data_IF_196112008688
#
_entry.id   IF_196112008688
#
_cell.length_a   1.000
_cell.length_b   1.000
_cell.length_c   1.000
_cell.angle_alpha   90.00
_cell.angle_beta   90.00
_cell.angle_gamma   90.00
#
_symmetry.space_group_name_H-M   'P 1'
#
loop_
_entity.id
_entity.type
_entity.pdbx_description
1 polymer ?
#
# COMPACT_ATOMS: atom_id res chain seq x y z
N UNK A 1 17.73 7.78 4.41
CA UNK A 1 16.28 6.88 4.46
C UNK A 1 15.37 7.82 3.87
N UNK A 2 14.80 6.97 2.29
CA UNK A 2 13.79 7.81 1.40
C UNK A 2 12.13 7.07 1.31
N UNK A 3 11.76 8.24 2.31
CA UNK A 3 9.93 7.42 2.14
C UNK A 3 9.13 8.73 0.51
N UNK A 4 8.31 7.75 -0.13
CA UNK A 4 7.30 8.29 -0.57
C UNK A 4 6.02 7.76 -0.66
N UNK A 5 5.24 8.89 -0.81
CA UNK A 5 3.87 8.47 -0.77
C UNK A 5 3.20 8.73 -2.65
N UNK A 6 2.65 8.20 -2.99
CA UNK A 6 1.71 8.21 -3.77
C UNK A 6 0.27 7.40 -4.57
N UNK A 7 -0.45 8.48 -4.56
CA UNK A 7 -1.83 8.28 -4.98
C UNK A 7 -1.40 7.84 -6.41
N UNK A 8 -1.74 6.25 -6.49
CA UNK A 8 -1.57 5.83 -7.72
C UNK A 8 -2.35 5.83 -9.05
N UNK A 9 -3.94 5.72 -8.54
CA UNK A 9 -4.96 5.68 -9.45
C UNK A 9 -5.17 4.66 -10.31
N UNK A 10 -4.36 3.58 -10.10
CA UNK A 10 -4.32 2.30 -10.82
C UNK A 10 -2.78 1.93 -10.99
N UNK A 11 -2.43 0.37 -10.77
CA UNK A 11 -1.15 0.42 -10.14
C UNK A 11 -0.67 -0.46 -11.41
N UNK A 12 -1.57 -1.06 -12.15
CA UNK A 12 -0.95 -2.10 -13.64
C UNK A 12 -0.28 -1.14 -14.79
N UNK A 13 -0.70 -0.04 -14.98
CA UNK A 13 -0.33 0.93 -15.64
C UNK A 13 0.99 1.68 -15.70
N UNK A 14 0.78 1.50 -13.95
CA UNK A 14 2.32 2.45 -13.80
C UNK A 14 3.38 1.90 -13.34
N UNK A 15 3.37 0.31 -13.25
CA UNK A 15 4.27 -0.36 -13.02
C UNK A 15 5.66 0.05 -13.19
N UNK A 16 6.13 0.28 -14.33
CA UNK A 16 7.49 0.59 -15.16
C UNK A 16 7.72 2.19 -14.43
N UNK A 17 7.23 3.04 -14.04
CA UNK A 17 7.23 3.91 -13.13
C UNK A 17 7.98 3.50 -11.33
N UNK A 18 7.48 2.07 -11.08
CA UNK A 18 8.00 1.98 -9.90
C UNK A 18 9.54 1.00 -9.53
N UNK A 19 9.99 1.15 -11.09
CA UNK A 19 11.29 0.48 -11.36
C UNK A 19 12.57 1.89 -11.11
N UNK A 20 11.94 2.59 -11.53
CA UNK A 20 12.65 4.28 -11.74
C UNK A 20 12.64 4.78 -10.07
N UNK A 21 13.99 5.57 -9.83
CA UNK A 21 13.97 6.25 -8.80
C UNK A 21 12.91 7.46 -8.73
N UNK A 22 12.54 7.94 -7.49
CA UNK A 22 12.54 7.55 -6.44
C UNK A 22 11.96 6.41 -5.90
N UNK A 23 11.38 5.92 -6.53
CA UNK A 23 10.05 4.93 -6.23
C UNK A 23 11.35 2.97 -5.85
N UNK A 24 11.75 3.12 -6.77
CA UNK A 24 12.77 1.84 -6.72
C UNK A 24 13.86 2.22 -5.85
N UNK A 25 14.09 3.13 -5.41
CA UNK A 25 15.31 3.58 -4.66
C UNK A 25 14.37 3.64 -3.06
N UNK A 26 13.38 4.06 -2.92
CA UNK A 26 12.81 4.67 -1.61
C UNK A 26 13.00 3.36 -0.61
N UNK A 27 13.06 3.72 0.99
CA UNK A 27 13.04 2.58 1.65
C UNK A 27 11.43 2.27 2.26
N UNK A 28 10.79 3.04 2.19
CA UNK A 28 9.47 3.35 2.46
C UNK A 28 8.85 3.93 1.34
N UNK A 29 7.73 2.82 0.74
CA UNK A 29 6.96 3.29 -0.63
C UNK A 29 5.49 3.41 -0.49
N UNK A 30 4.35 4.04 -0.01
CA UNK A 30 2.94 3.92 0.16
C UNK A 30 2.33 4.24 -1.27
N UNK A 31 1.86 3.24 -1.88
CA UNK A 31 0.57 3.47 -2.88
C UNK A 31 -0.25 3.68 -2.60
N UNK A 32 -1.32 4.27 -2.91
CA UNK A 32 -2.75 4.48 -2.40
C UNK A 32 -3.69 4.31 -4.01
N UNK A 33 -4.98 4.00 -4.26
CA UNK A 33 -5.87 3.69 -5.21
C UNK A 33 -4.90 3.31 -5.91
N UNK A 34 -4.63 1.98 -5.57
CA UNK A 34 -4.03 0.76 -6.52
C UNK A 34 -5.05 -0.18 -7.27
N UNK A 35 -5.96 0.11 -6.85
CA UNK A 35 -7.28 -1.11 -7.47
C UNK A 35 -7.11 -2.56 -7.99
N UNK A 36 -6.00 -3.12 -6.97
CA UNK A 36 -5.76 -4.13 -6.82
C UNK A 36 -6.86 -5.45 -6.55
N UNK A 37 -6.99 -6.30 -7.26
CA UNK A 37 -8.03 -7.44 -6.72
C UNK A 37 -6.91 -7.90 -5.11
N UNK A 38 -7.90 -9.01 -5.15
CA UNK A 38 -6.92 -10.30 -4.02
C UNK A 38 -6.32 -10.82 -4.78
N UNK A 39 -6.76 -11.33 -5.88
CA UNK A 39 -5.82 -12.36 -6.85
C UNK A 39 -4.60 -11.99 -7.32
N UNK A 40 -4.55 -10.17 -7.53
CA UNK A 40 -3.70 -9.87 -8.11
C UNK A 40 -2.20 -9.73 -7.23
N UNK A 41 -1.05 -10.56 -8.03
CA UNK A 41 0.34 -10.79 -7.54
C UNK A 41 0.95 -9.40 -7.90
N UNK A 42 1.74 -9.38 -6.42
CA UNK A 42 2.75 -7.59 -6.64
C UNK A 42 3.88 -8.07 -5.79
N UNK A 43 4.89 -7.89 -6.85
CA UNK A 43 6.17 -7.93 -6.07
C UNK A 43 7.09 -6.56 -6.73
N UNK A 44 7.59 -6.05 -5.55
CA UNK A 44 8.92 -5.43 -5.72
C UNK A 44 10.51 -5.73 -5.31
N UNK A 45 10.75 -5.52 -5.96
CA UNK A 45 12.23 -5.86 -5.28
C UNK A 45 12.77 -5.56 -4.30
N UNK A 46 13.75 -5.97 -3.61
CA UNK A 46 14.05 -5.81 -2.17
C UNK A 46 13.09 -5.27 -1.16
N UNK A 47 12.15 -5.36 -1.40
CA UNK A 47 10.82 -4.92 -0.51
C UNK A 47 9.94 -6.26 -0.08
N UNK A 48 10.14 -5.95 1.26
CA UNK A 48 8.83 -6.33 1.87
C UNK A 48 7.44 -5.74 1.57
N UNK A 49 6.02 -6.21 0.99
CA UNK A 49 4.97 -5.42 0.93
C UNK A 49 3.79 -6.10 1.82
N UNK A 50 3.36 -5.05 1.99
CA UNK A 50 1.98 -5.15 3.36
C UNK A 50 0.63 -4.27 2.38
N UNK A 51 -0.38 -4.77 2.04
CA UNK A 51 -1.33 -4.30 1.26
C UNK A 51 -2.73 -4.46 1.84
N UNK A 52 -3.73 -3.89 1.62
CA UNK A 52 -5.20 -4.16 2.41
C UNK A 52 -6.14 -3.30 0.89
N UNK A 53 -6.82 -4.32 0.08
CA UNK A 53 -7.46 -4.21 -0.89
C UNK A 53 -8.85 -3.86 0.06
N UNK A 54 -9.90 -3.24 -1.28
CA UNK A 54 -11.08 -3.25 -0.92
C UNK A 54 -12.26 -3.90 -1.76
N UNK A 55 -12.76 -5.02 -1.57
CA UNK A 55 -13.64 -5.79 -1.93
C UNK A 55 -14.93 -5.77 -2.73
N UNK A 56 -15.49 -4.25 -2.29
CA UNK A 56 -16.69 -3.94 -2.36
C UNK A 56 -16.93 -2.76 -3.52
N UNK A 57 -15.73 -2.13 -3.96
CA UNK A 57 -15.96 -0.52 -4.49
C UNK A 57 -14.53 -0.71 -5.63
N UNK A 58 -15.19 -0.68 -7.14
CA UNK A 58 -13.99 -0.43 -8.18
C UNK A 58 -12.72 0.52 -7.28
N UNK A 59 -12.94 1.86 -6.33
CA UNK A 59 -12.01 2.62 -5.65
C UNK A 59 -11.48 1.79 -4.44
N UNK A 60 -10.45 2.49 -4.34
CA UNK A 60 -8.90 2.51 -2.91
C UNK A 60 -7.93 1.35 -3.27
N UNK A 61 -7.67 1.01 -2.44
CA UNK A 61 -6.76 -0.22 -1.65
C UNK A 61 -4.61 0.92 -1.36
N UNK A 62 -4.38 -0.07 -0.66
CA UNK A 62 -3.09 0.35 -0.04
C UNK A 62 -2.30 -0.53 -0.39
N UNK A 63 -1.25 -0.07 -1.09
CA UNK A 63 0.35 -1.09 -0.68
C UNK A 63 1.32 -0.48 -0.08
N UNK A 64 2.24 -0.84 1.27
CA UNK A 64 2.96 -0.13 1.72
C UNK A 64 4.08 -1.24 1.20
N UNK A 65 5.41 -0.71 0.50
CA UNK A 65 6.48 -1.58 0.51
C UNK A 65 7.62 -0.53 1.33
N UNK A 66 8.34 -1.80 1.91
CA UNK A 66 9.47 -1.53 2.73
C UNK A 66 10.66 -2.00 2.70
N UNK A 67 11.93 -1.41 2.98
CA UNK A 67 13.15 -1.94 2.14
C UNK A 67 13.40 -3.34 2.90
N UNK A 68 14.23 -4.58 2.77
CA UNK A 68 14.25 -5.71 3.09
C UNK A 68 14.82 -5.24 4.15
N UNK A 69 15.87 -4.74 4.37
CA UNK A 69 17.34 -4.15 5.03
C UNK A 69 16.64 -3.28 6.81
N UNK A 70 15.33 -3.24 6.53
CA UNK A 70 14.52 -2.42 7.53
C UNK A 70 13.16 -3.34 8.14
N UNK A 71 13.62 -3.45 9.67
CA UNK A 71 12.10 -4.23 10.35
C UNK A 71 11.37 -3.44 10.17
N UNK A 72 10.51 -4.71 9.49
CA UNK A 72 9.07 -4.17 9.53
C UNK A 72 7.84 -4.87 9.65
N UNK A 73 6.67 -4.97 10.48
CA UNK A 73 6.06 -5.95 11.08
C UNK A 73 4.55 -5.06 10.40
N UNK A 74 3.79 -5.99 10.08
CA UNK A 74 2.11 -5.83 10.39
C UNK A 74 0.84 -6.17 11.40
N UNK A 75 1.03 -5.21 12.44
CA UNK A 75 0.02 -5.35 13.42
C UNK A 75 -1.47 -4.77 13.30
N UNK A 76 -2.16 -6.31 13.16
CA UNK A 76 -3.62 -6.30 13.60
C UNK A 76 -3.81 -5.74 15.23
N UNK A 77 -4.74 -4.10 14.65
CA UNK A 77 -5.20 -3.82 15.92
C UNK A 77 -6.70 -3.42 15.78
N UNK A 78 -7.26 -4.59 16.78
CA UNK A 78 -9.03 -4.06 16.22
C UNK A 78 -9.49 -2.60 17.16
N UNK A 79 -9.53 -1.72 16.73
CA UNK A 79 -9.95 -0.64 17.26
C UNK A 79 -11.34 -0.59 18.09
N UNK A 80 -10.70 -0.08 19.50
CA UNK A 80 -11.97 -0.84 20.25
C UNK A 80 -13.34 0.03 19.68
N UNK A 81 -14.68 -0.56 20.04
CA UNK A 81 -15.83 -0.14 19.11
C UNK A 81 -15.64 1.72 19.51
N UNK A 82 -16.09 2.16 18.45
CA UNK A 82 -16.26 3.46 18.99
C UNK A 82 -17.60 4.37 19.51
N UNK A 83 -17.55 4.97 20.44
CA UNK A 83 -18.39 5.28 21.17
C UNK A 83 -19.37 6.90 20.55
N UNK A 84 -19.16 6.92 19.22
CA UNK A 84 -20.24 7.82 18.12
C UNK A 84 -21.29 6.63 17.90
N UNK A 85 -22.08 7.14 19.25
CA UNK A 85 -23.56 6.59 18.81
C UNK A 85 -24.71 6.98 17.74
N UNK A 86 -25.43 6.65 17.26
CA UNK A 86 -26.12 6.67 16.10
C UNK A 86 -26.90 8.35 16.31
N UNK A 87 -26.05 8.87 15.62
CA UNK A 87 -26.72 10.78 16.08
C UNK A 87 -26.71 11.12 14.58
N UNK A 88 -27.91 10.97 13.76
CA UNK A 88 -28.55 11.76 12.81
C UNK A 88 -30.01 10.63 12.37
#
# INVERSE_FOLDING_TARGET
MLFVRWNLRGFIIKLHWLQLPPFSTASVLVLQETFLKVSSSVSLRNKKIFRVERSESPGGGLVIAVSNDLPAQLVSFSLPPSEVGPGC
#
